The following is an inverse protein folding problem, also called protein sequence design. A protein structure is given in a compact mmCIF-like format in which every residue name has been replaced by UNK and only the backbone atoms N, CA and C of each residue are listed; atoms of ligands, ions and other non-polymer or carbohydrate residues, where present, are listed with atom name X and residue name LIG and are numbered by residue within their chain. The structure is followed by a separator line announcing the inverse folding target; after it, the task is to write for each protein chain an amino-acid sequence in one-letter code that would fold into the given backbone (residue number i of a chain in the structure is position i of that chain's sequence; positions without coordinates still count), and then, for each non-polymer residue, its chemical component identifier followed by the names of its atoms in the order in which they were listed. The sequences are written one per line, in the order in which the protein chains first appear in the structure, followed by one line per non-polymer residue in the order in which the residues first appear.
data_IF_464550926080
#
_entry.id   IF_464550926080
#
_cell.length_a   1.000
_cell.length_b   1.000
_cell.length_c   1.000
_cell.angle_alpha   90.00
_cell.angle_beta   90.00
_cell.angle_gamma   90.00
#
_symmetry.space_group_name_H-M   'P 1'
#
loop_
_entity.id
_entity.type
_entity.pdbx_description
1 polymer ?
#
# COMPACT_ATOMS: atom_id res chain seq x y z
N UNK A 1 -10.72 4.94 10.97
CA UNK A 1 -10.34 5.87 10.40
C UNK A 1 -11.22 6.30 8.88
N UNK A 2 -11.65 7.14 8.76
CA UNK A 2 -12.40 7.82 7.76
C UNK A 2 -11.45 7.32 6.27
N UNK A 3 -11.99 7.17 5.35
CA UNK A 3 -11.81 6.67 4.07
C UNK A 3 -11.16 8.09 3.21
N UNK A 4 -11.20 8.96 3.33
CA UNK A 4 -10.68 10.22 3.00
C UNK A 4 -9.08 10.48 3.77
N UNK A 5 -9.46 10.20 5.04
CA UNK A 5 -8.50 10.64 6.19
C UNK A 5 -7.16 9.65 5.71
N UNK A 6 -7.45 8.47 5.10
CA UNK A 6 -7.08 7.48 4.75
C UNK A 6 -6.27 7.38 3.51
N UNK A 7 -7.07 8.65 2.49
CA UNK A 7 -6.55 8.85 1.16
C UNK A 7 -5.13 9.64 1.16
N UNK A 8 -6.09 10.99 1.65
CA UNK A 8 -4.86 11.92 2.42
C UNK A 8 -3.21 12.13 2.96
N UNK A 9 -3.62 10.68 4.09
CA UNK A 9 -2.57 10.32 4.45
C UNK A 9 -1.28 9.58 3.75
N UNK A 10 -1.84 8.46 3.16
CA UNK A 10 -1.14 7.37 2.08
C UNK A 10 -0.54 7.71 0.78
N UNK A 11 -1.36 9.07 0.35
CA UNK A 11 -1.27 9.29 -0.70
C UNK A 11 -0.17 10.31 -0.85
N UNK A 12 0.55 10.75 0.18
CA UNK A 12 1.84 11.45 0.43
C UNK A 12 2.70 10.23 0.56
N UNK A 13 2.84 9.06 1.12
CA UNK A 13 3.64 7.98 2.06
C UNK A 13 3.47 7.03 1.23
N UNK A 14 4.73 6.61 0.44
CA UNK A 14 4.91 5.57 -0.61
C UNK A 14 5.38 4.40 0.71
N UNK A 15 4.65 2.86 0.46
CA UNK A 15 5.34 1.72 0.94
C UNK A 15 6.48 1.56 0.30
N UNK A 16 7.85 0.95 1.05
CA UNK A 16 8.98 0.54 0.88
C UNK A 16 8.45 -0.67 0.96
N UNK A 17 9.39 -1.87 -0.08
CA UNK A 17 9.36 -3.01 -0.28
C UNK A 17 11.15 -3.52 -0.71
N UNK A 18 11.11 -4.77 -0.66
CA UNK A 18 12.62 -5.21 -0.93
C UNK A 18 12.51 -5.82 -2.44
N UNK A 19 13.70 -5.53 -3.04
CA UNK A 19 12.95 -6.45 -4.24
C UNK A 19 13.98 -7.51 -4.63
N UNK A 20 14.26 -8.56 -5.40
CA UNK A 20 14.72 -9.75 -5.31
C UNK A 20 16.33 -9.95 -4.34
N UNK A 21 16.87 -8.23 -5.28
CA UNK A 21 18.52 -8.58 -4.55
C UNK A 21 18.29 -8.19 -3.36
N UNK A 22 17.23 -7.61 -2.37
CA UNK A 22 17.41 -6.97 -1.27
C UNK A 22 17.45 -5.89 -0.91
N UNK A 23 17.39 -5.16 -2.00
CA UNK A 23 17.11 -3.38 -1.87
C UNK A 23 15.91 -2.73 -1.70
N UNK A 24 15.96 -1.77 -0.59
CA UNK A 24 14.64 -1.26 -0.21
C UNK A 24 14.31 -0.53 -1.44
N UNK A 25 13.15 -0.62 -2.42
CA UNK A 25 12.13 0.59 -3.18
C UNK A 25 11.24 0.85 -2.64
N UNK A 26 11.37 2.13 -3.01
CA UNK A 26 9.91 2.57 -2.39
C UNK A 26 9.17 2.72 -3.93
N UNK A 27 7.92 2.45 -3.52
CA UNK A 27 6.59 2.12 -3.96
C UNK A 27 5.97 3.57 -4.41
N UNK A 28 5.07 3.38 -5.42
CA UNK A 28 3.77 4.69 -5.58
C UNK A 28 2.65 4.36 -5.20
N UNK A 29 1.64 5.05 -4.71
CA UNK A 29 -0.09 5.02 -4.60
C UNK A 29 -0.47 4.96 -6.41
N UNK A 30 -1.37 4.23 -6.62
CA UNK A 30 -1.69 4.78 -8.05
C UNK A 30 -3.09 4.64 -7.85
N UNK A 31 -3.84 4.25 -7.09
CA UNK A 31 -5.13 4.19 -6.77
C UNK A 31 -5.53 3.13 -5.33
N UNK A 32 -6.93 3.25 -5.07
CA UNK A 32 -7.78 2.77 -4.37
C UNK A 32 -8.15 1.33 -4.16
N UNK A 33 -8.16 0.29 -3.14
CA UNK A 33 -9.66 -1.06 -3.58
C UNK A 33 -10.22 -1.43 -2.29
N UNK A 34 -11.16 -1.59 -1.82
CA UNK A 34 -11.12 -1.90 -0.30
C UNK A 34 -10.57 -3.86 -0.65
N UNK A 35 -10.26 -3.83 0.36
CA UNK A 35 -9.92 -5.35 0.82
C UNK A 35 -10.85 -6.06 1.19
N UNK A 36 -11.13 -7.75 1.31
CA UNK A 36 -12.05 -8.52 1.13
C UNK A 36 -12.02 -8.16 2.82
N UNK A 37 -11.51 -7.64 3.24
CA UNK A 37 -12.20 -7.60 5.48
C UNK A 37 -12.74 -5.97 5.10
N UNK A 38 -13.27 -5.43 3.82
CA UNK A 38 -14.03 -4.40 3.88
C UNK A 38 -12.94 -3.19 4.34
N UNK A 39 -11.78 -2.65 4.61
CA UNK A 39 -11.22 -2.07 5.09
C UNK A 39 -10.44 -1.24 3.23
N UNK A 40 -10.49 0.18 3.05
CA UNK A 40 -9.86 1.19 2.52
C UNK A 40 -8.49 0.41 2.17
N UNK A 41 -7.79 -0.65 1.15
CA UNK A 41 -6.48 0.01 0.74
C UNK A 41 -5.95 0.62 -0.50
N UNK A 42 -4.91 0.95 -0.19
CA UNK A 42 -4.11 1.53 -1.39
C UNK A 42 -3.19 0.66 -2.22
N UNK A 43 -3.35 0.61 -3.94
CA UNK A 43 -3.08 -0.09 -4.91
C UNK A 43 -1.62 0.79 -4.98
N UNK A 44 -0.86 -0.17 -4.83
CA UNK A 44 0.58 0.38 -5.40
C UNK A 44 1.58 -0.30 -6.32
N UNK A 45 2.55 0.18 -6.72
CA UNK A 45 3.43 -0.41 -8.07
C UNK A 45 4.83 0.42 -7.25
N UNK A 46 5.75 -0.54 -7.50
CA UNK A 46 6.99 -0.59 -7.28
C UNK A 46 7.99 -0.40 -8.60
N UNK A 47 9.10 0.08 -8.54
CA UNK A 47 10.20 0.33 -9.50
C UNK A 47 10.51 -0.87 -9.82
N UNK A 48 11.17 -1.52 -10.69
CA UNK A 48 11.61 -2.99 -11.15
C UNK A 48 10.87 -3.83 -10.28
N UNK A 49 9.88 -4.01 -9.86
CA UNK A 49 8.97 -4.69 -9.73
C UNK A 49 7.44 -4.89 -10.16
N UNK A 50 7.23 -6.53 -10.94
CA UNK A 50 6.70 -6.08 -11.95
C UNK A 50 5.08 -6.22 -11.31
N UNK A 51 4.16 -5.65 -11.35
CA UNK A 51 2.72 -5.97 -11.17
C UNK A 51 1.99 -4.45 -10.07
N UNK A 52 0.88 -4.96 -9.98
CA UNK A 52 0.34 -3.84 -8.66
C UNK A 52 -0.05 -4.63 -7.23
N UNK A 53 0.06 -3.88 -6.27
CA UNK A 53 0.24 -5.04 -5.30
C UNK A 53 -0.91 -3.87 -4.44
N UNK A 54 -1.48 -4.73 -3.79
CA UNK A 54 -2.75 -4.04 -2.84
C UNK A 54 -1.79 -3.97 -1.23
N UNK A 55 -1.99 -3.14 -1.00
CA UNK A 55 -1.90 -2.62 1.09
C UNK A 55 -2.92 -2.16 1.31
N UNK A 56 -3.50 -2.79 3.00
CA UNK A 56 -4.53 -2.10 3.73
C UNK A 56 -3.72 -1.35 4.79
N UNK A 57 -4.27 -0.39 5.52
CA UNK A 57 -3.71 0.09 6.60
C UNK A 57 -4.02 -1.54 8.15
N UNK A 58 -2.98 -1.09 8.45
CA UNK A 58 -2.57 -2.28 9.86
C UNK A 58 -3.63 -1.63 10.89
N UNK A 59 -4.32 -2.75 11.04
CA UNK A 59 -5.29 -2.43 12.75
C UNK A 59 -4.84 -2.06 13.92
N UNK A 60 -3.52 -2.23 13.83
CA UNK A 60 -3.12 -1.93 15.11
C UNK A 60 -2.01 -0.94 15.30
N UNK A 61 -1.22 -0.35 13.85
CA UNK A 61 -0.89 0.77 13.69
C UNK A 61 -1.61 2.07 12.65
N UNK A 62 -2.41 2.35 12.33
CA UNK A 62 -3.16 3.23 11.77
C UNK A 62 -2.28 4.31 10.58
N UNK A 63 -1.21 4.44 11.13
CA UNK A 63 -0.23 5.02 10.18
C UNK A 63 0.86 3.90 9.66
N UNK A 64 0.32 2.79 9.39
CA UNK A 64 1.54 1.96 8.02
C UNK A 64 0.43 1.10 7.58
N UNK A 65 0.98 1.13 6.23
CA UNK A 65 0.10 -0.09 5.15
C UNK A 65 0.89 -1.37 5.37
N UNK A 66 -0.03 -2.20 5.38
CA UNK A 66 0.15 -3.55 5.50
C UNK A 66 0.06 -5.08 4.36
N UNK A 67 0.92 -4.86 3.43
CA UNK A 67 1.02 -5.83 2.52
C UNK A 67 0.20 -7.18 2.77
N UNK A 68 -1.07 -6.84 1.14
CA UNK A 68 -2.12 -7.98 2.16
C UNK A 68 -1.60 -9.01 0.31
N UNK A 69 -1.67 -8.81 -1.14
CA UNK A 69 -1.54 -9.66 -2.00
C UNK A 69 -0.84 -8.85 -2.96
N UNK A 70 -0.99 -9.20 -4.55
CA UNK A 70 -0.50 -9.07 -5.35
C UNK A 70 -2.19 -9.42 -6.32
N UNK A 71 -2.24 -7.90 -7.00
CA UNK A 71 -3.41 -7.82 -8.18
C UNK A 71 -3.06 -8.52 -9.56
#
# INVERSE_FOLDING_TARGET
MHDSYVKDFFSNIAPTRKDAFGRSIGGRVIGWKRANTGQLGAICVFPHLGGKYLYTVDAQNPMRLRFLHKL
#
